data_IF_125660002969
#
_entry.id   IF_125660002969
#
_cell.length_a   1.000
_cell.length_b   1.000
_cell.length_c   1.000
_cell.angle_alpha   90.00
_cell.angle_beta   90.00
_cell.angle_gamma   90.00
#
_symmetry.space_group_name_H-M   'P 1'
#
loop_
_entity.id
_entity.type
_entity.pdbx_description
1 polymer ?
#
# COMPACT_ATOMS: atom_id res chain seq x y z
N UNK A 1 -3.18 27.96 -20.83
CA UNK A 1 -2.38 28.39 -19.76
C UNK A 1 -1.12 27.33 -20.07
N UNK A 2 0.27 27.45 -19.66
CA UNK A 2 1.09 27.15 -19.95
C UNK A 2 1.59 26.59 -18.59
N UNK A 3 1.21 25.18 -18.34
CA UNK A 3 1.54 24.78 -16.64
C UNK A 3 3.44 24.61 -16.87
N UNK A 4 3.84 24.95 -15.76
CA UNK A 4 5.36 24.79 -15.92
C UNK A 4 5.35 23.13 -15.38
N UNK A 5 6.42 22.79 -15.77
CA UNK A 5 6.60 21.29 -15.64
C UNK A 5 7.06 21.12 -14.17
N UNK A 6 6.32 19.83 -13.64
CA UNK A 6 7.15 19.44 -12.75
C UNK A 6 8.27 18.59 -11.81
N UNK A 7 9.31 19.55 -11.63
CA UNK A 7 10.61 18.98 -11.25
C UNK A 7 10.14 18.16 -9.79
N UNK A 8 11.27 16.83 -9.73
CA UNK A 8 11.47 16.65 -8.60
C UNK A 8 12.73 17.07 -7.86
N UNK A 9 12.17 16.72 -6.54
CA UNK A 9 13.61 17.27 -5.74
C UNK A 9 14.21 15.70 -5.52
N UNK A 10 15.06 15.70 -4.92
CA UNK A 10 15.92 15.19 -4.47
C UNK A 10 15.42 14.82 -3.08
N UNK A 11 15.09 13.40 -2.27
CA UNK A 11 14.12 13.68 -1.24
C UNK A 11 15.88 12.89 0.25
N UNK A 12 16.17 11.75 -0.40
CA UNK A 12 16.88 11.20 0.60
C UNK A 12 17.42 10.06 0.09
N UNK A 13 18.57 9.20 0.41
CA UNK A 13 19.40 8.35 -0.16
C UNK A 13 19.66 7.51 0.73
N UNK A 14 19.89 6.42 0.62
CA UNK A 14 20.32 5.45 1.54
C UNK A 14 21.62 5.13 2.22
N UNK A 15 22.03 5.78 2.92
CA UNK A 15 23.50 5.35 3.32
C UNK A 15 24.65 4.88 2.94
N UNK A 16 25.89 5.08 2.58
CA UNK A 16 26.99 4.53 2.24
C UNK A 16 27.30 2.61 2.54
N UNK A 17 27.00 3.16 4.05
CA UNK A 17 27.54 2.04 4.93
C UNK A 17 26.65 0.88 4.41
N UNK A 18 25.75 0.95 4.03
CA UNK A 18 24.53 -0.22 3.54
C UNK A 18 24.39 -0.50 2.14
N UNK A 19 26.23 0.20 1.04
CA UNK A 19 25.95 -0.30 -0.12
C UNK A 19 26.10 -1.23 -0.63
N UNK A 20 26.44 -2.88 0.58
CA UNK A 20 26.45 -4.09 0.14
C UNK A 20 25.83 -5.09 0.37
N UNK A 21 24.47 -4.31 1.14
CA UNK A 21 23.39 -4.96 1.16
C UNK A 21 22.43 -4.99 0.17
N UNK A 22 21.15 -5.71 -0.13
CA UNK A 22 20.00 -5.50 -0.80
C UNK A 22 18.69 -4.93 -0.31
N UNK A 23 18.04 -3.86 -1.18
CA UNK A 23 16.81 -3.48 -0.51
C UNK A 23 16.22 -4.35 -1.05
N UNK A 24 15.22 -4.86 0.23
CA UNK A 24 14.23 -5.70 0.03
C UNK A 24 12.63 -5.06 0.24
N UNK A 25 12.88 -4.05 0.81
CA UNK A 25 11.16 -3.16 0.64
C UNK A 25 11.94 -1.67 1.16
N UNK A 26 10.86 -0.88 0.64
CA UNK A 26 11.25 0.74 1.17
C UNK A 26 9.76 1.15 1.15
N UNK A 27 9.56 2.69 2.19
CA UNK A 27 8.88 3.67 2.37
C UNK A 27 8.96 4.97 2.66
N UNK A 28 8.05 5.60 2.38
CA UNK A 28 8.26 6.93 3.82
C UNK A 28 7.09 6.91 4.27
N UNK A 29 7.24 6.57 5.26
CA UNK A 29 6.25 6.53 7.04
C UNK A 29 5.35 7.80 6.94
N UNK A 30 4.12 7.92 8.14
CA UNK A 30 3.54 9.06 7.92
C UNK A 30 3.69 10.42 8.46
N UNK A 31 5.38 10.17 9.04
CA UNK A 31 6.04 11.49 9.59
C UNK A 31 7.41 11.75 8.45
N UNK A 32 7.06 11.04 7.66
CA UNK A 32 8.35 11.49 6.55
C UNK A 32 9.49 10.62 6.56
N UNK A 33 9.74 9.67 7.28
CA UNK A 33 10.83 8.86 7.47
C UNK A 33 11.02 7.82 6.68
N UNK A 34 11.81 7.68 5.84
CA UNK A 34 12.23 6.39 5.12
C UNK A 34 12.59 5.26 5.58
N UNK A 35 11.59 4.27 5.67
CA UNK A 35 12.27 3.42 6.25
C UNK A 35 12.39 2.13 5.12
N UNK A 36 13.75 1.73 5.15
CA UNK A 36 13.83 0.44 4.18
C UNK A 36 14.45 -1.07 4.68
N UNK A 37 14.03 -1.59 4.34
CA UNK A 37 14.23 -3.25 4.67
C UNK A 37 15.52 -3.70 3.86
N UNK A 38 16.11 -4.05 4.32
CA UNK A 38 17.66 -4.79 4.02
C UNK A 38 17.87 -5.88 4.35
N UNK A 39 17.97 -6.59 3.01
CA UNK A 39 18.53 -8.17 3.25
C UNK A 39 20.04 -8.76 3.33
N UNK A 40 20.83 -9.67 3.44
CA UNK A 40 22.09 -10.04 2.69
C UNK A 40 22.03 -10.47 1.16
N UNK A 41 23.29 -9.95 0.52
CA UNK A 41 23.55 -10.30 -0.69
C UNK A 41 23.35 -11.02 -1.33
N UNK A 42 22.36 -11.73 -2.64
CA UNK A 42 21.87 -12.95 -2.65
C UNK A 42 20.08 -13.83 -2.15
N UNK A 43 19.88 -12.91 -1.13
CA UNK A 43 18.41 -13.32 -0.43
C UNK A 43 17.93 -12.97 -1.71
N UNK A 44 16.75 -14.05 -1.59
CA UNK A 44 15.80 -14.93 -2.49
C UNK A 44 14.64 -13.90 -2.53
N UNK A 45 14.21 -13.30 -1.40
CA UNK A 45 12.81 -12.31 -0.92
C UNK A 45 12.45 -11.94 -1.93
N UNK A 46 13.06 -11.08 -3.32
CA UNK A 46 12.35 -10.66 -4.59
C UNK A 46 12.35 -11.57 -5.89
N UNK A 47 12.99 -13.00 -6.02
CA UNK A 47 13.13 -13.70 -6.85
C UNK A 47 11.61 -14.84 -6.41
N UNK A 48 11.10 -14.93 -8.26
CA UNK A 48 10.28 -16.03 -8.24
C UNK A 48 10.84 -17.21 -8.19
N UNK A 49 10.85 -17.73 -6.73
CA UNK A 49 11.49 -18.98 -6.73
C UNK A 49 10.64 -20.09 -5.89
N UNK A 50 10.66 -21.38 -6.26
CA UNK A 50 9.18 -21.91 -5.71
C UNK A 50 9.29 -21.92 -4.20
N UNK A 51 8.17 -22.28 -3.46
CA UNK A 51 8.06 -22.10 -1.85
C UNK A 51 9.12 -23.09 -0.87
N UNK A 52 9.46 -23.84 -1.61
CA UNK A 52 10.23 -24.96 -1.00
C UNK A 52 12.03 -24.43 -1.07
N UNK A 53 12.48 -23.62 -2.17
CA UNK A 53 13.84 -23.12 -2.57
C UNK A 53 13.50 -21.31 -1.22
N UNK A 54 12.75 -20.83 -0.38
CA UNK A 54 12.13 -20.13 -0.12
C UNK A 54 13.14 -20.28 1.41
N UNK A 55 13.76 -19.59 1.96
CA UNK A 55 15.06 -19.65 2.95
C UNK A 55 14.73 -18.27 3.85
N UNK A 56 14.49 -18.51 5.36
CA UNK A 56 14.18 -17.11 6.05
C UNK A 56 16.15 -16.44 5.76
N UNK A 57 15.82 -15.36 5.94
CA UNK A 57 16.92 -14.55 5.99
C UNK A 57 17.12 -13.17 6.88
N UNK A 58 18.19 -12.98 7.47
CA UNK A 58 18.60 -11.97 8.67
C UNK A 58 17.99 -10.77 8.19
N UNK A 59 17.29 -9.77 8.25
CA UNK A 59 16.74 -8.87 7.69
C UNK A 59 17.39 -7.56 8.61
N UNK A 60 17.45 -6.32 8.62
CA UNK A 60 17.74 -5.04 9.03
C UNK A 60 16.79 -4.06 8.50
N UNK A 61 16.21 -3.12 9.23
CA UNK A 61 15.03 -1.95 9.12
C UNK A 61 15.75 -1.04 9.10
N UNK A 62 16.34 -0.09 8.14
CA UNK A 62 16.84 1.13 8.72
C UNK A 62 15.82 2.29 8.35
N UNK A 63 15.85 3.06 9.43
CA UNK A 63 14.84 4.45 9.88
C UNK A 63 15.72 5.53 9.41
N UNK A 64 15.41 6.27 8.53
CA UNK A 64 16.58 7.48 8.40
C UNK A 64 15.52 8.55 8.15
N UNK A 65 15.99 9.71 9.45
CA UNK A 65 15.20 10.98 8.99
C UNK A 65 16.46 11.99 9.45
N UNK A 66 16.31 12.89 8.38
CA UNK A 66 17.41 13.58 8.02
C UNK A 66 18.75 12.85 7.83
N UNK A 67 19.70 13.53 9.14
CA UNK A 67 21.09 12.55 9.23
C UNK A 67 21.29 11.62 10.59
N UNK A 68 19.54 11.59 10.92
CA UNK A 68 19.38 10.37 11.76
C UNK A 68 19.15 9.45 11.64
N UNK A 69 19.85 8.29 12.28
CA UNK A 69 20.03 6.33 11.49
C UNK A 69 19.25 5.58 12.50
N UNK A 70 18.22 5.30 12.38
CA UNK A 70 17.92 4.23 13.56
C UNK A 70 17.95 2.66 12.76
N UNK A 71 18.53 1.35 13.29
CA UNK A 71 18.62 0.47 12.97
C UNK A 71 17.62 -0.69 13.86
N UNK A 72 16.93 -1.62 13.11
CA UNK A 72 15.99 -2.77 14.00
C UNK A 72 16.67 -4.10 13.23
N UNK A 73 17.35 -4.60 14.31
CA UNK A 73 17.15 -6.09 13.64
C UNK A 73 16.32 -6.80 13.77
N UNK A 74 16.06 -7.48 12.46
CA UNK A 74 14.73 -9.06 12.43
C UNK A 74 15.48 -10.29 11.88
N UNK A 75 15.75 -10.85 13.04
CA UNK A 75 16.01 -12.49 12.60
C UNK A 75 15.59 -13.16 12.05
N UNK A 76 15.89 -14.33 11.02
CA UNK A 76 14.89 -15.29 10.71
C UNK A 76 13.83 -14.83 10.00
N UNK A 77 13.90 -13.41 9.09
CA UNK A 77 12.41 -12.74 8.22
C UNK A 77 12.40 -13.85 7.50
N UNK A 78 10.73 -14.84 7.14
CA UNK A 78 10.32 -15.80 6.20
C UNK A 78 9.42 -14.68 5.28
N UNK A 79 10.01 -13.68 4.38
CA UNK A 79 9.04 -12.58 3.42
C UNK A 79 9.27 -12.79 2.57
N UNK A 80 8.33 -12.94 1.19
CA UNK A 80 8.66 -12.60 0.05
C UNK A 80 7.94 -11.71 -0.62
N UNK A 81 8.77 -11.03 -1.35
CA UNK A 81 8.24 -10.00 -2.21
C UNK A 81 7.65 -8.99 -0.76
N UNK A 82 8.85 -8.29 -0.25
CA UNK A 82 7.57 -7.53 1.37
C UNK A 82 7.51 -6.15 0.77
N UNK A 83 6.31 -5.89 1.62
CA UNK A 83 5.94 -4.25 1.81
C UNK A 83 6.27 -4.25 3.26
N UNK A 84 6.81 -3.05 3.47
CA UNK A 84 7.05 -2.37 5.17
C UNK A 84 6.61 -1.17 5.32
N UNK A 85 6.10 -0.72 6.68
CA UNK A 85 5.56 0.48 6.39
C UNK A 85 6.22 0.96 8.51
N UNK A 86 6.08 2.18 9.02
CA UNK A 86 6.51 2.70 10.20
C UNK A 86 4.79 1.77 10.80
N UNK A 87 4.73 1.59 12.22
CA UNK A 87 3.46 0.79 12.62
C UNK A 87 3.61 1.48 14.42
N UNK A 88 3.27 2.54 15.00
CA UNK A 88 3.43 2.79 16.11
C UNK A 88 4.95 3.28 16.58
N UNK A 89 5.88 2.35 17.45
CA UNK A 89 6.99 2.08 17.86
C UNK A 89 7.65 1.15 16.90
N UNK A 90 7.07 0.32 15.97
CA UNK A 90 7.52 -0.74 15.60
C UNK A 90 7.40 -0.36 13.93
N UNK A 91 7.11 -1.24 13.16
CA UNK A 91 6.82 -1.88 11.77
C UNK A 91 5.78 -2.88 11.47
N UNK A 92 4.96 -2.91 10.47
CA UNK A 92 4.31 -3.77 9.94
C UNK A 92 5.06 -4.23 8.30
N UNK A 93 5.09 -5.51 8.28
CA UNK A 93 5.29 -6.52 6.88
C UNK A 93 4.54 -7.11 6.43
N UNK A 94 3.99 -7.29 5.15
CA UNK A 94 3.41 -8.13 4.63
C UNK A 94 3.71 -8.45 2.96
N UNK A 95 4.24 -9.73 2.95
CA UNK A 95 4.44 -10.29 1.83
C UNK A 95 3.26 -10.09 0.84
N UNK A 96 3.88 -9.58 -0.44
CA UNK A 96 2.75 -9.16 -1.39
C UNK A 96 2.26 -10.20 -2.12
N UNK A 97 2.61 -11.46 -2.07
CA UNK A 97 1.72 -12.69 -2.83
C UNK A 97 1.56 -13.86 -1.69
N UNK A 98 0.45 -14.55 -1.38
CA UNK A 98 0.74 -15.47 -0.53
C UNK A 98 -0.20 -16.54 -1.19
N UNK A 99 0.03 -17.52 -0.71
CA UNK A 99 -0.49 -19.23 -1.59
C UNK A 99 -2.01 -19.37 -0.68
N UNK A 100 -3.15 -19.36 -1.71
CA UNK A 100 -4.23 -19.55 -1.23
C UNK A 100 -4.50 -21.09 -1.75
N UNK A 101 -4.95 -21.61 -0.22
CA UNK A 101 -5.59 -22.88 -0.40
C UNK A 101 -5.94 -23.74 -1.20
N UNK A 102 -5.42 -24.57 -2.03
CA UNK A 102 -6.08 -25.46 -3.05
C UNK A 102 -6.84 -27.05 -3.19
N UNK A 103 -6.92 -26.99 -1.51
CA UNK A 103 -7.52 -28.28 -1.37
C UNK A 103 -9.45 -28.24 -1.04
N UNK A 104 -9.65 -29.12 -0.80
CA UNK A 104 -11.51 -28.97 -0.52
C UNK A 104 -11.86 -27.86 0.46
N UNK A 105 -12.72 -27.01 0.25
CA UNK A 105 -12.94 -25.79 1.12
C UNK A 105 -13.39 -25.92 2.51
N UNK A 106 -12.41 -25.60 3.51
CA UNK A 106 -12.37 -25.78 4.86
C UNK A 106 -13.69 -25.82 5.67
N UNK A 107 -13.86 -26.55 6.61
CA UNK A 107 -15.19 -26.78 7.45
C UNK A 107 -15.71 -25.74 8.28
N UNK A 108 -14.67 -24.97 8.89
CA UNK A 108 -14.15 -23.85 9.82
C UNK A 108 -13.72 -22.83 9.35
N UNK A 109 -13.64 -21.42 9.91
CA UNK A 109 -12.60 -20.23 9.80
C UNK A 109 -11.44 -20.59 10.56
N UNK A 110 -11.45 -21.16 11.44
CA UNK A 110 -10.21 -21.60 12.23
C UNK A 110 -9.51 -22.66 11.42
N UNK A 111 -10.28 -23.37 10.71
CA UNK A 111 -9.44 -24.42 10.17
C UNK A 111 -9.12 -23.91 8.58
N UNK A 112 -9.40 -23.12 7.88
CA UNK A 112 -9.13 -22.07 7.12
C UNK A 112 -7.99 -21.48 7.27
N UNK A 113 -7.82 -20.85 8.30
CA UNK A 113 -7.11 -20.00 8.61
C UNK A 113 -4.92 -20.76 9.02
N UNK A 114 -5.84 -21.89 9.51
CA UNK A 114 -4.50 -22.87 9.48
C UNK A 114 -3.95 -23.74 8.36
N UNK A 115 -4.73 -23.66 7.15
CA UNK A 115 -4.12 -23.53 6.11
C UNK A 115 -3.69 -22.73 5.13
N UNK A 116 -4.02 -21.41 5.37
CA UNK A 116 -3.58 -20.38 5.23
C UNK A 116 -2.03 -19.39 5.75
N UNK A 117 -0.75 -19.45 5.35
CA UNK A 117 0.01 -18.90 5.41
C UNK A 117 -0.23 -17.06 5.78
N UNK A 118 -0.15 -16.98 7.44
CA UNK A 118 0.28 -15.63 7.21
C UNK A 118 1.42 -14.87 6.98
N UNK A 119 1.13 -13.82 6.12
CA UNK A 119 1.84 -13.43 4.55
C UNK A 119 2.24 -11.53 5.66
N UNK A 120 1.67 -11.63 6.88
CA UNK A 120 1.58 -10.03 7.32
C UNK A 120 2.22 -10.33 8.81
N UNK A 121 3.23 -9.69 8.97
CA UNK A 121 3.98 -9.57 10.41
C UNK A 121 4.02 -8.29 10.58
N UNK A 122 3.70 -8.01 11.80
CA UNK A 122 3.63 -6.58 13.11
C UNK A 122 5.04 -6.62 13.82
N UNK A 123 6.13 -6.11 14.26
CA UNK A 123 7.04 -6.38 15.19
C UNK A 123 6.78 -5.17 15.71
N UNK A 124 7.89 -5.32 17.38
CA UNK A 124 8.33 -4.06 17.84
C UNK A 124 9.58 -3.26 17.21
N UNK A 125 9.58 -1.92 18.25
CA UNK A 125 10.67 -0.92 17.98
C UNK A 125 12.14 -1.82 18.05
N UNK A 126 12.18 -2.62 19.25
CA UNK A 126 13.22 -3.90 19.40
C UNK A 126 13.06 -5.20 18.36
N UNK A 127 12.17 -4.87 17.60
CA UNK A 127 12.79 -6.20 16.21
C UNK A 127 11.64 -7.31 16.69
N UNK A 128 10.86 -7.11 17.99
CA UNK A 128 10.23 -8.49 18.42
C UNK A 128 8.90 -8.78 17.95
N UNK A 129 8.84 -10.31 17.13
CA UNK A 129 6.88 -9.59 16.87
C UNK A 129 5.98 -9.87 17.80
N UNK A 130 5.11 -9.24 17.57
CA UNK A 130 4.31 -8.90 18.32
C UNK A 130 2.81 -9.76 17.69
N UNK A 131 2.64 -9.40 16.50
CA UNK A 131 1.39 -9.97 15.91
C UNK A 131 1.86 -10.72 14.19
N UNK A 132 1.09 -12.05 13.98
CA UNK A 132 1.00 -12.05 12.32
C UNK A 132 -0.55 -12.33 12.22
N UNK A 133 -0.68 -12.20 10.91
CA UNK A 133 -2.30 -11.81 10.23
C UNK A 133 -2.09 -12.70 8.67
N UNK A 134 -3.08 -12.84 8.46
CA UNK A 134 -3.46 -13.05 6.66
C UNK A 134 -3.80 -11.49 6.07
N UNK A 135 -3.08 -11.18 5.17
CA UNK A 135 -3.34 -9.78 5.10
C UNK A 135 -3.88 -9.87 3.33
N UNK A 136 -3.66 -11.44 2.96
CA UNK A 136 -4.76 -11.54 1.85
C UNK A 136 -3.08 -11.92 0.26
N UNK A 137 -3.80 -12.30 -0.72
CA UNK A 137 -3.16 -12.53 -1.46
C UNK A 137 -2.72 -10.89 -2.81
N UNK A 138 -1.98 -10.78 -4.16
CA UNK A 138 -1.80 -9.65 -4.49
C UNK A 138 -1.58 -8.55 -4.02
N UNK A 139 -1.06 -8.03 -2.88
CA UNK A 139 -1.27 -6.93 -2.00
C UNK A 139 0.14 -6.28 -2.67
N UNK A 140 -0.86 -4.86 -3.24
CA UNK A 140 -0.05 -3.84 -4.18
C UNK A 140 0.40 -2.67 -3.42
N UNK A 141 0.15 -1.99 -2.06
CA UNK A 141 -0.11 -1.07 -0.99
C UNK A 141 -0.24 -1.84 0.03
N UNK A 142 0.91 -0.99 1.09
CA UNK A 142 1.10 -1.04 2.10
C UNK A 142 1.46 0.19 2.99
N UNK A 143 0.29 1.00 3.43
CA UNK A 143 0.26 1.80 4.14
C UNK A 143 0.04 1.85 5.79
N UNK A 144 0.72 2.65 6.51
CA UNK A 144 -0.43 2.92 8.15
C UNK A 144 -0.60 4.14 8.06
N UNK A 145 -1.46 4.91 8.82
CA UNK A 145 -2.19 6.02 9.00
C UNK A 145 -1.64 5.94 10.98
N UNK A 146 -1.64 7.59 11.33
CA UNK A 146 -1.11 8.23 12.98
C UNK A 146 -2.07 7.64 13.82
N UNK A 147 -3.08 6.75 12.88
CA UNK A 147 -4.02 6.00 14.43
C UNK A 147 -3.56 4.14 14.64
N UNK A 148 -2.44 4.36 13.86
CA UNK A 148 -1.73 3.04 13.87
C UNK A 148 -2.25 1.69 12.94
N UNK A 149 -3.65 2.27 11.95
CA UNK A 149 -4.76 1.33 11.04
C UNK A 149 -3.41 1.17 9.97
N UNK A 150 -3.49 0.28 9.96
CA UNK A 150 -2.96 -0.82 8.46
C UNK A 150 -3.65 -0.58 7.34
N UNK A 151 -3.61 -0.26 6.17
CA UNK A 151 -4.13 0.15 5.22
C UNK A 151 -3.33 -0.77 3.32
N UNK A 152 -4.44 -1.72 3.49
CA UNK A 152 -3.68 -2.78 1.95
C UNK A 152 -4.82 -2.52 0.52
N UNK A 153 -3.95 -2.03 -0.38
CA UNK A 153 -4.43 -2.04 -1.73
C UNK A 153 -3.90 -3.19 -2.51
N UNK A 154 -4.89 -3.75 -3.03
CA UNK A 154 -4.78 -5.05 -3.82
C UNK A 154 -5.03 -4.83 -5.06
N UNK A 155 -4.47 -5.64 -5.84
CA UNK A 155 -4.77 -5.97 -7.25
C UNK A 155 -5.98 -6.80 -7.81
N UNK A 156 -6.11 -6.51 -9.07
CA UNK A 156 -7.18 -6.88 -9.66
C UNK A 156 -7.15 -8.83 -9.69
N UNK A 157 -6.13 -9.55 -9.31
CA UNK A 157 -6.40 -10.75 -8.93
C UNK A 157 -6.16 -11.26 -7.70
N UNK A 158 -6.12 -9.87 -6.85
CA UNK A 158 -6.47 -9.98 -5.32
C UNK A 158 -7.48 -11.04 -4.45
N UNK A 159 -6.96 -11.56 -3.66
CA UNK A 159 -8.08 -12.82 -2.94
C UNK A 159 -7.46 -12.42 -1.20
N UNK A 160 -8.65 -11.98 -0.40
CA UNK A 160 -8.51 -12.42 0.97
C UNK A 160 -9.43 -12.96 1.81
N UNK A 161 -9.06 -14.04 2.27
CA UNK A 161 -10.02 -14.69 3.74
C UNK A 161 -9.46 -14.13 5.23
N UNK A 162 -10.58 -13.53 5.26
CA UNK A 162 -10.47 -12.96 6.34
C UNK A 162 -12.31 -12.69 6.94
N UNK A 163 -12.12 -12.61 8.38
CA UNK A 163 -13.18 -12.35 9.56
C UNK A 163 -13.92 -10.82 8.46
N UNK A 164 -15.56 -10.89 9.11
CA UNK A 164 -16.15 -9.72 8.97
C UNK A 164 -15.81 -8.58 10.00
N UNK A 165 -15.71 -7.15 9.94
CA UNK A 165 -15.56 -6.59 10.70
C UNK A 165 -16.75 -6.47 12.50
N UNK A 166 -16.68 -6.38 13.22
CA UNK A 166 -16.82 -6.60 14.49
C UNK A 166 -18.56 -5.60 14.31
N UNK A 167 -18.29 -4.88 14.10
CA UNK A 167 -19.48 -4.31 13.83
C UNK A 167 -20.74 -4.58 13.12
N UNK A 168 -20.58 -5.57 11.85
CA UNK A 168 -21.70 -6.09 11.22
C UNK A 168 -21.37 -7.66 11.74
N UNK A 169 -21.06 -8.44 12.25
CA UNK A 169 -21.29 -8.86 13.32
C UNK A 169 -23.15 -9.26 13.66
N UNK A 170 -23.92 -10.15 12.96
CA UNK A 170 -25.44 -10.71 13.30
C UNK A 170 -25.17 -10.57 14.77
N UNK A 171 -26.26 -10.15 15.54
CA UNK A 171 -26.38 -9.87 17.05
C UNK A 171 -26.88 -11.77 17.33
N UNK A 172 -25.74 -12.20 18.00
CA UNK A 172 -26.15 -13.50 18.95
C UNK A 172 -27.89 -13.84 19.49
N UNK A 173 -28.35 -14.64 18.51
CA UNK A 173 -30.10 -15.07 18.88
C UNK A 173 -29.37 -16.06 19.96
N UNK A 174 -29.73 -15.35 21.23
CA UNK A 174 -29.99 -16.12 22.39
C UNK A 174 -30.92 -17.78 22.71
N UNK A 175 -31.39 -18.60 21.69
CA UNK A 175 -31.17 -19.91 21.75
C UNK A 175 -29.98 -21.07 21.08
N UNK A 176 -29.07 -21.46 22.01
CA UNK A 176 -28.34 -22.37 22.14
C UNK A 176 -28.63 -23.42 20.89
N UNK A 177 -27.86 -24.23 20.11
CA UNK A 177 -27.41 -25.28 19.60
C UNK A 177 -27.45 -25.17 18.63
N UNK A 178 -26.60 -24.38 17.46
CA UNK A 178 -25.86 -25.12 16.45
C UNK A 178 -24.88 -23.63 16.61
N UNK A 179 -23.56 -24.31 16.47
CA UNK A 179 -22.72 -22.96 16.48
C UNK A 179 -22.65 -22.54 14.82
N UNK A 180 -23.05 -21.85 14.91
CA UNK A 180 -22.87 -20.57 13.30
C UNK A 180 -21.59 -20.41 13.25
N UNK A 181 -21.64 -21.04 11.84
CA UNK A 181 -20.15 -20.73 11.07
C UNK A 181 -19.85 -19.52 11.23
N UNK A 182 -19.19 -18.42 11.69
CA UNK A 182 -18.19 -17.71 11.56
C UNK A 182 -18.80 -17.41 10.02
N UNK A 183 -19.21 -16.22 9.95
CA UNK A 183 -19.56 -15.49 8.87
C UNK A 183 -18.28 -15.09 7.93
N UNK A 184 -17.66 -15.99 6.63
CA UNK A 184 -17.05 -16.48 6.00
C UNK A 184 -16.75 -14.94 4.91
N UNK A 185 -15.56 -14.80 4.52
CA UNK A 185 -15.83 -14.09 3.10
C UNK A 185 -14.35 -14.37 2.76
N UNK A 186 -14.35 -15.19 1.58
CA UNK A 186 -13.14 -15.09 0.12
C UNK A 186 -13.91 -13.91 -0.43
N UNK A 187 -13.44 -13.09 -0.20
CA UNK A 187 -13.40 -11.84 -1.40
C UNK A 187 -12.13 -11.83 -2.56
N UNK A 188 -12.68 -12.06 -3.60
CA UNK A 188 -12.33 -11.99 -4.74
C UNK A 188 -11.88 -10.28 -5.25
N UNK A 189 -11.17 -9.38 -5.31
CA UNK A 189 -10.67 -8.28 -5.54
C UNK A 189 -11.71 -7.37 -4.74
N UNK A 190 -10.55 -7.36 -3.70
CA UNK A 190 -11.05 -6.89 -2.35
C UNK A 190 -10.78 -5.22 -2.49
N UNK A 191 -9.87 -5.05 -3.30
CA UNK A 191 -9.24 -3.43 -3.71
C UNK A 191 -8.71 -3.02 -2.36
N UNK A 192 -9.47 -2.28 -1.27
CA UNK A 192 -8.93 -1.92 -0.50
C UNK A 192 -9.21 -2.45 1.05
N UNK A 193 -8.55 -3.22 1.93
CA UNK A 193 -9.00 -3.12 3.18
C UNK A 193 -7.93 -2.47 4.40
N UNK A 194 -9.09 -1.77 5.28
CA UNK A 194 -8.07 -1.06 6.08
C UNK A 194 -8.14 -2.39 7.79
N UNK A 195 -7.04 -2.69 8.17
CA UNK A 195 -6.96 -3.22 9.74
C UNK A 195 -6.60 -2.30 10.71
N UNK A 196 -6.51 -3.46 11.77
CA UNK A 196 -6.34 -2.86 12.76
C UNK A 196 -5.12 -2.90 13.23
N UNK A 197 -4.81 -2.12 14.31
CA UNK A 197 -2.63 -2.73 14.36
C UNK A 197 -2.45 -4.12 14.83
N UNK A 198 -3.60 -4.65 15.09
CA UNK A 198 -3.42 -6.20 15.73
C UNK A 198 -3.71 -7.12 14.51
N UNK A 199 -3.53 -6.27 13.30
CA UNK A 199 -3.77 -7.43 12.04
C UNK A 199 -5.63 -7.57 11.93
N UNK A 200 -6.53 -7.03 12.95
CA UNK A 200 -8.23 -7.22 12.85
C UNK A 200 -8.51 -6.58 11.97
N UNK A 201 -9.86 -7.15 10.88
CA UNK A 201 -10.35 -6.51 10.18
C UNK A 201 -11.08 -5.30 10.49
N UNK A 202 -10.93 -3.70 10.16
CA UNK A 202 -11.62 -2.92 10.80
C UNK A 202 -12.65 -2.66 9.90
N UNK A 203 -12.14 -2.50 8.52
CA UNK A 203 -12.97 -2.12 7.48
C UNK A 203 -12.69 -2.47 6.03
N UNK A 204 -13.68 -2.73 5.38
CA UNK A 204 -13.64 -3.19 3.52
C UNK A 204 -14.38 -2.14 3.01
N UNK A 205 -13.83 -2.14 1.58
CA UNK A 205 -14.29 -0.78 0.63
C UNK A 205 -15.57 -1.52 0.19
N UNK A 206 -16.05 -2.70 0.01
CA UNK A 206 -17.35 -3.24 -0.53
C UNK A 206 -18.40 -3.37 0.20
N UNK A 207 -18.23 -3.05 1.32
CA UNK A 207 -19.46 -3.12 2.45
C UNK A 207 -19.88 -1.28 3.04
N UNK A 208 -19.35 -0.81 1.89
CA UNK A 208 -19.89 0.74 2.21
C UNK A 208 -20.98 1.17 1.23
N UNK A 209 -22.32 2.04 1.93
CA UNK A 209 -23.25 1.87 1.40
C UNK A 209 -22.90 3.11 0.04
N UNK A 210 -22.17 3.98 0.12
CA UNK A 210 -21.85 4.85 -0.18
C UNK A 210 -20.60 4.54 -1.65
N UNK A 211 -20.14 4.03 -1.65
CA UNK A 211 -19.69 2.70 -2.82
C UNK A 211 -20.63 2.80 -4.21
N UNK A 212 -20.36 4.08 -5.01
CA UNK A 212 -20.70 3.72 -6.29
C UNK A 212 -19.43 3.31 -7.64
N UNK A 213 -17.92 3.08 -7.25
CA UNK A 213 -16.99 2.42 -8.01
C UNK A 213 -16.84 1.06 -7.18
N UNK A 214 -16.74 0.28 -8.50
CA UNK A 214 -16.11 -1.01 -8.59
C UNK A 214 -15.14 -0.90 -7.51
N UNK A 215 -14.29 -1.95 -6.87
CA UNK A 215 -12.89 -1.96 -5.84
C UNK A 215 -12.22 -3.21 -6.45
N UNK A 216 -12.25 -3.21 -7.94
CA UNK A 216 -11.34 -4.16 -8.23
C UNK A 216 -9.96 -4.22 -8.47
N UNK A 217 -9.07 -2.96 -8.03
CA UNK A 217 -8.07 -2.89 -7.83
C UNK A 217 -8.14 -1.56 -7.26
N UNK A 218 -6.79 -1.54 -6.14
CA UNK A 218 -6.61 -0.17 -5.85
C UNK A 218 -5.55 0.80 -6.53
N UNK A 219 -5.41 1.46 -7.63
CA UNK A 219 -4.36 1.61 -8.24
C UNK A 219 -3.88 2.94 -8.04
N UNK A 220 -4.02 3.56 -7.25
CA UNK A 220 -3.37 4.47 -6.03
C UNK A 220 -4.06 4.21 -4.75
N UNK A 221 -3.21 4.68 -3.93
CA UNK A 221 -3.63 5.16 -2.37
C UNK A 221 -2.55 6.06 -1.67
N UNK A 222 -3.47 7.27 -1.34
CA UNK A 222 -2.82 8.04 -0.29
C UNK A 222 -3.22 8.10 1.10
N UNK A 223 -2.49 7.87 2.62
CA UNK A 223 -2.74 7.55 3.66
C UNK A 223 -2.04 8.69 4.21
N UNK A 224 -3.48 9.94 4.87
CA UNK A 224 -2.84 11.14 5.43
C UNK A 224 -2.99 10.56 7.30
N UNK A 225 -2.95 11.51 7.97
CA UNK A 225 -3.29 11.28 9.35
C UNK A 225 -4.82 11.14 10.00
N UNK A 226 -5.39 11.42 9.03
CA UNK A 226 -6.96 11.76 9.86
C UNK A 226 -7.89 10.83 8.44
N UNK A 227 -7.55 10.71 7.40
CA UNK A 227 -8.18 10.93 5.73
C UNK A 227 -7.79 10.01 5.44
N UNK A 228 -7.94 8.77 4.30
CA UNK A 228 -7.30 7.90 3.79
C UNK A 228 -7.97 8.46 2.19
N UNK A 229 -7.02 8.41 0.91
CA UNK A 229 -8.51 8.77 -0.45
C UNK A 229 -7.28 7.50 -1.34
N UNK A 230 -8.51 7.36 -2.00
CA UNK A 230 -8.44 5.71 -2.77
C UNK A 230 -8.70 6.16 -4.24
N UNK A 231 -8.38 5.17 -5.71
CA UNK A 231 -8.36 5.35 -6.28
C UNK A 231 -8.67 4.20 -7.40
N UNK A 232 -9.76 3.64 -7.10
CA UNK A 232 -10.02 2.14 -7.31
C UNK A 232 -10.38 1.96 -9.27
N UNK A 233 -9.91 1.12 -9.44
CA UNK A 233 -10.27 0.45 -11.10
C UNK A 233 -11.96 -0.56 -10.70
N UNK A 234 -12.79 0.02 -11.75
CA UNK A 234 -12.93 0.22 -13.22
C UNK A 234 -13.14 1.86 -13.43
N UNK A 235 -13.65 2.47 -12.83
CA UNK A 235 -14.06 3.46 -13.12
C UNK A 235 -12.91 5.02 -12.40
N UNK A 236 -12.01 4.84 -12.41
CA UNK A 236 -11.07 5.29 -11.50
C UNK A 236 -11.75 6.70 -10.61
N UNK A 237 -12.81 6.45 -10.16
CA UNK A 237 -13.15 7.49 -8.91
C UNK A 237 -12.21 8.11 -7.90
N UNK A 238 -11.90 9.69 -7.48
CA UNK A 238 -11.28 9.52 -6.00
C UNK A 238 -12.62 8.96 -4.91
N UNK A 239 -12.08 8.54 -4.28
CA UNK A 239 -12.68 8.20 -2.81
C UNK A 239 -11.86 8.66 -1.58
N UNK A 240 -12.70 9.76 -0.84
CA UNK A 240 -12.24 10.20 0.23
C UNK A 240 -12.91 9.15 1.62
N UNK A 241 -11.83 8.79 2.30
CA UNK A 241 -12.23 7.76 3.20
C UNK A 241 -12.07 8.20 4.84
N UNK A 242 -12.85 8.30 5.89
CA UNK A 242 -12.21 8.93 7.35
C UNK A 242 -12.65 7.35 8.37
N UNK A 243 -12.24 6.83 9.57
CA UNK A 243 -12.69 6.53 10.13
C UNK A 243 -14.45 5.78 10.39
N UNK A 244 -15.16 5.97 10.00
CA UNK A 244 -16.55 5.50 9.50
C UNK A 244 -16.62 5.04 8.56
N UNK A 245 -15.79 5.19 7.59
CA UNK A 245 -15.62 4.89 6.19
C UNK A 245 -15.72 5.61 4.77
N UNK A 246 -16.78 5.71 3.83
CA UNK A 246 -16.55 6.33 2.48
C UNK A 246 -17.16 7.73 2.95
N UNK A 247 -16.43 8.34 2.84
CA UNK A 247 -17.25 10.18 3.01
C UNK A 247 -17.61 10.37 1.96
N UNK A 248 -16.90 10.76 0.76
CA UNK A 248 -17.57 10.79 -0.51
C UNK A 248 -16.75 10.18 -1.93
N UNK A 249 -17.71 9.89 -2.79
CA UNK A 249 -16.32 9.37 -4.34
C UNK A 249 -17.12 10.91 -5.30
N UNK A 250 -15.90 10.75 -6.22
CA UNK A 250 -16.10 11.73 -6.94
C UNK A 250 -15.52 11.62 -8.62
N UNK A 251 -15.83 11.66 -9.76
CA UNK A 251 -15.49 11.29 -11.10
C UNK A 251 -14.49 12.08 -11.58
N UNK A 252 -13.39 11.57 -12.04
CA UNK A 252 -12.28 12.14 -12.13
C UNK A 252 -11.62 12.22 -13.96
N UNK A 253 -10.96 13.22 -14.60
CA UNK A 253 -10.73 13.52 -15.29
C UNK A 253 -9.09 12.31 -15.78
N UNK A 254 -8.96 11.76 -15.18
CA UNK A 254 -7.81 11.20 -15.51
C UNK A 254 -7.78 9.43 -15.09
N UNK A 255 -7.25 8.74 -15.76
CA UNK A 255 -7.17 7.61 -16.05
C UNK A 255 -6.07 6.80 -15.60
N UNK A 256 -5.81 5.90 -15.13
CA UNK A 256 -4.59 4.86 -14.24
C UNK A 256 -3.12 5.82 -13.75
N UNK A 257 -3.86 6.67 -12.96
CA UNK A 257 -2.93 7.42 -12.20
C UNK A 257 -2.67 6.71 -11.02
N UNK A 258 -0.56 6.46 -11.28
CA UNK A 258 -0.57 5.79 -9.83
C UNK A 258 0.28 6.41 -8.52
N UNK A 259 -0.42 7.59 -8.51
CA UNK A 259 -0.59 8.54 -7.62
C UNK A 259 -1.28 9.76 -7.28
N UNK A 260 -2.17 9.77 -6.51
CA UNK A 260 -2.87 10.97 -5.96
C UNK A 260 -2.60 11.69 -4.92
N UNK A 261 -2.37 12.76 -5.32
CA UNK A 261 -2.07 14.44 -4.21
C UNK A 261 -2.84 15.43 -3.87
N UNK A 262 -3.30 15.46 -2.63
CA UNK A 262 -4.21 16.02 -1.96
C UNK A 262 -3.63 16.92 -0.81
N UNK A 263 -4.31 18.03 -1.51
CA UNK A 263 -3.96 19.82 -0.52
C UNK A 263 -4.89 20.63 -0.54
N UNK A 264 -5.33 19.72 0.88
CA UNK A 264 -7.22 20.85 1.07
C UNK A 264 -7.93 20.42 -0.04
N UNK A 265 -8.50 21.81 -0.71
CA UNK A 265 -9.29 21.33 -1.98
C UNK A 265 -8.82 20.76 -3.41
N UNK A 266 -7.83 21.23 -3.25
CA UNK A 266 -6.51 20.61 -4.66
C UNK A 266 -6.09 19.59 -4.76
N UNK A 267 -6.61 18.24 -5.52
CA UNK A 267 -5.87 17.35 -5.73
C UNK A 267 -5.60 16.94 -7.12
N UNK A 268 -4.28 16.94 -7.44
CA UNK A 268 -3.36 16.38 -8.28
C UNK A 268 -3.30 14.70 -8.73
N UNK A 269 -3.39 14.24 -10.03
CA UNK A 269 -2.84 12.94 -10.69
C UNK A 269 -1.62 13.04 -11.06
N UNK A 270 -0.56 11.47 -10.79
CA UNK A 270 0.41 11.53 -11.42
C UNK A 270 -0.61 10.21 -12.70
N UNK A 271 -0.15 10.05 -13.47
CA UNK A 271 -0.33 9.36 -14.42
C UNK A 271 0.66 9.02 -15.26
N UNK A 272 1.18 7.97 -15.37
CA UNK A 272 2.23 7.30 -16.64
C UNK A 272 1.20 7.40 -17.72
N UNK A 273 2.41 7.53 -18.95
CA UNK A 273 1.75 7.60 -20.17
C UNK A 273 1.65 6.26 -20.68
N UNK A 274 -0.22 5.66 -20.55
CA UNK A 274 -0.87 4.46 -21.21
C UNK A 274 -1.08 4.76 -22.66
N UNK A 275 -0.71 5.75 -23.36
CA UNK A 275 -0.87 5.70 -24.66
C UNK A 275 -0.42 4.42 -25.26
N UNK A 276 -0.59 4.19 -26.69
CA UNK A 276 -0.15 3.09 -27.47
C UNK A 276 1.56 3.05 -27.38
N UNK A 277 2.19 3.88 -27.52
CA UNK A 277 3.68 3.60 -27.34
C UNK A 277 4.19 3.30 -25.44
N UNK A 278 3.36 3.51 -25.00
CA UNK A 278 4.02 3.13 -23.23
C UNK A 278 5.33 3.17 -22.91
N UNK A 279 5.19 4.94 -23.04
CA UNK A 279 7.01 5.09 -23.18
C UNK A 279 6.94 4.75 -21.83
N UNK A 280 8.32 4.17 -21.23
CA UNK A 280 8.57 4.20 -19.92
C UNK A 280 9.04 5.47 -19.18
N UNK A 281 8.92 5.63 -17.81
CA UNK A 281 9.21 6.96 -17.27
C UNK A 281 8.46 8.28 -17.99
N UNK A 282 7.42 8.23 -18.79
CA UNK A 282 6.39 9.58 -18.97
C UNK A 282 5.24 9.50 -17.87
N UNK A 283 5.66 10.60 -17.20
CA UNK A 283 4.39 10.87 -16.43
C UNK A 283 3.97 12.15 -16.73
N UNK A 284 2.41 12.15 -16.89
CA UNK A 284 1.94 13.99 -16.58
C UNK A 284 1.72 13.95 -14.87
N UNK A 285 1.60 14.97 -14.79
CA UNK A 285 1.11 16.07 -13.10
C UNK A 285 -0.39 16.28 -13.70
N UNK A 286 -1.26 15.94 -13.29
CA UNK A 286 -2.88 16.51 -13.85
C UNK A 286 -3.03 17.34 -12.90
N UNK A 287 -3.37 18.47 -12.29
CA UNK A 287 -4.04 19.23 -11.55
C UNK A 287 -5.45 19.28 -11.74
N UNK A 288 -6.38 19.47 -10.68
CA UNK A 288 -8.00 19.40 -11.04
C UNK A 288 -8.31 20.08 -9.68
N UNK A 289 -9.32 21.07 -10.07
CA UNK A 289 -10.37 22.19 -9.51
C UNK A 289 -11.33 20.98 -9.01
N UNK A 290 -12.61 20.89 -7.98
CA UNK A 290 -13.24 20.52 -8.19
C UNK A 290 -14.80 21.53 -8.47
N UNK A 291 -15.27 21.57 -9.04
CA UNK A 291 -16.99 21.51 -9.94
C UNK A 291 -18.06 20.80 -9.70
N UNK A 292 -18.76 21.40 -9.01
CA UNK A 292 -20.51 20.71 -8.82
C UNK A 292 -20.60 19.07 -8.86
N UNK A 293 -19.44 18.66 -8.09
CA UNK A 293 -18.87 17.33 -7.76
C UNK A 293 -18.68 16.54 -8.61
N UNK A 294 -17.68 17.33 -9.51
CA UNK A 294 -16.51 16.34 -10.37
C UNK A 294 -15.44 17.19 -10.37
N UNK A 295 -14.42 16.74 -10.26
CA UNK A 295 -12.77 16.90 -10.54
C UNK A 295 -12.54 17.19 -12.21
N UNK A 296 -12.61 18.56 -12.26
CA UNK A 296 -12.16 18.98 -13.69
C UNK A 296 -10.44 19.72 -13.98
N UNK A 297 -9.73 19.43 -15.16
CA UNK A 297 -8.11 19.17 -15.30
C UNK A 297 -8.07 21.00 -15.14
N UNK A 298 -7.08 21.44 -14.19
CA UNK A 298 -7.00 23.09 -14.63
C UNK A 298 -5.56 22.97 -14.90
N UNK A 299 -5.00 22.19 -14.96
CA UNK A 299 -2.89 21.78 -14.99
C UNK A 299 -2.96 21.20 -15.89
N UNK A 300 -2.15 20.81 -16.64
CA UNK A 300 -1.36 19.22 -16.85
C UNK A 300 0.00 19.61 -16.96
N UNK A 301 1.32 19.37 -17.16
CA UNK A 301 2.29 18.92 -17.45
C UNK A 301 3.31 17.51 -16.91
N UNK A 302 4.55 17.46 -17.81
CA UNK A 302 5.47 16.23 -17.55
C UNK A 302 6.18 17.23 -16.15
N UNK A 303 6.22 15.38 -15.86
CA UNK A 303 7.17 15.34 -14.49
C UNK A 303 8.37 15.00 -14.93
N UNK A 304 9.52 15.55 -14.63
CA UNK A 304 11.02 15.24 -14.51
C UNK A 304 11.83 15.20 -13.60
N UNK A 305 12.64 15.05 -13.75
CA UNK A 305 13.96 14.60 -13.18
C UNK A 305 15.21 16.11 -12.26
N UNK A 306 15.24 15.80 -11.17
CA UNK A 306 15.95 17.32 -10.62
C UNK A 306 17.06 18.16 -12.01
N UNK A 307 17.23 17.06 -12.54
CA UNK A 307 18.46 17.72 -14.07
C UNK A 307 17.66 18.51 -14.74
N UNK A 308 16.13 18.09 -15.40
CA UNK A 308 15.18 18.10 -16.24
C UNK A 308 15.21 17.69 -17.17
N UNK A 309 15.58 16.29 -16.95
CA UNK A 309 14.89 15.11 -17.81
C UNK A 309 13.77 14.51 -17.72
N UNK A 310 13.26 13.57 -18.61
CA UNK A 310 12.08 12.53 -17.92
C UNK A 310 12.50 11.67 -17.45
N UNK A 311 12.03 10.59 -16.60
CA UNK A 311 12.66 9.34 -16.15
C UNK A 311 13.03 8.78 -17.96
N UNK A 312 13.70 7.59 -17.63
CA UNK A 312 13.48 6.54 -18.84
C UNK A 312 12.82 5.23 -18.30
N UNK A 313 12.51 5.02 -17.02
CA UNK A 313 11.93 3.77 -16.22
C UNK A 313 10.65 4.16 -15.30
N UNK A 314 9.77 2.81 -14.79
CA UNK A 314 8.88 3.18 -14.18
C UNK A 314 9.75 3.45 -13.16
N UNK A 315 8.86 4.42 -11.83
CA UNK A 315 8.71 4.08 -10.82
C UNK A 315 8.30 2.40 -10.09
N UNK A 316 9.55 2.28 -9.60
CA UNK A 316 9.54 1.02 -8.72
C UNK A 316 8.95 0.87 -7.41
N UNK A 317 8.67 1.79 -7.17
CA UNK A 317 7.85 2.21 -5.83
C UNK A 317 7.27 3.68 -6.22
N UNK A 318 6.10 3.81 -5.28
CA UNK A 318 4.95 5.27 -5.08
C UNK A 318 4.21 5.32 -4.02
N UNK A 319 4.97 6.19 -3.40
CA UNK A 319 4.22 6.46 -1.77
C UNK A 319 3.30 7.98 -1.82
N UNK A 320 1.90 7.91 -1.50
CA UNK A 320 1.48 9.44 -1.45
C UNK A 320 0.94 9.82 0.07
N UNK A 321 1.35 10.25 0.54
CA UNK A 321 1.19 11.41 1.67
C UNK A 321 0.59 12.84 1.60
N UNK A 322 -0.70 12.81 2.12
CA UNK A 322 -0.99 13.77 1.86
C UNK A 322 -0.67 14.81 0.69
N UNK A 323 -0.08 15.95 0.29
CA UNK A 323 0.07 16.93 -0.58
C UNK A 323 0.95 16.41 -0.76
N UNK A 324 1.98 15.18 -0.72
CA UNK A 324 3.57 14.96 -1.43
C UNK A 324 3.16 13.79 -1.56
N UNK A 325 4.12 13.43 -2.67
CA UNK A 325 4.70 11.68 -3.10
C UNK A 325 6.02 11.48 -3.72
N UNK A 326 6.59 10.29 -2.95
CA UNK A 326 7.60 9.67 -3.26
C UNK A 326 7.62 9.43 -4.12
N UNK A 327 8.85 8.90 -4.92
CA UNK A 327 8.68 7.97 -5.92
C UNK A 327 10.20 7.75 -5.86
N UNK A 328 10.83 6.11 -6.22
CA UNK A 328 11.56 5.18 -6.75
C UNK A 328 11.90 4.91 -7.65
N UNK A 329 13.02 4.70 -8.64
CA UNK A 329 13.23 4.87 -9.64
C UNK A 329 14.41 3.13 -9.29
N UNK A 330 14.76 2.86 -10.63
CA UNK A 330 15.63 1.09 -10.73
C UNK A 330 16.42 1.15 -9.74
N UNK A 331 16.95 2.55 -9.27
CA UNK A 331 17.77 2.82 -8.24
C UNK A 331 17.05 2.70 -6.79
N UNK A 332 17.06 2.06 -6.21
CA UNK A 332 16.12 1.46 -5.00
C UNK A 332 16.75 2.31 -3.33
N UNK A 333 17.84 3.04 -4.09
CA UNK A 333 18.37 3.58 -2.67
C UNK A 333 18.04 5.00 -2.67
N UNK A 334 17.78 5.72 -3.71
CA UNK A 334 17.50 7.15 -3.88
C UNK A 334 15.62 7.23 -3.67
N UNK A 335 15.60 7.90 -2.93
CA UNK A 335 14.21 8.81 -3.39
C UNK A 335 14.01 9.97 -3.71
N UNK A 336 12.76 10.06 -4.55
CA UNK A 336 12.87 11.23 -5.17
C UNK A 336 11.09 11.94 -4.55
N UNK A 337 10.95 13.44 -4.50
CA UNK A 337 9.94 14.04 -3.93
C UNK A 337 9.08 15.38 -4.91
N UNK A 338 7.91 15.06 -4.77
CA UNK A 338 6.95 16.48 -5.32
C UNK A 338 6.16 16.71 -4.53
N UNK A 339 6.04 18.05 -4.44
CA UNK A 339 4.57 18.35 -3.81
C UNK A 339 3.57 19.14 -4.08
N UNK A 340 1.94 19.77 -3.78
CA UNK A 340 1.45 20.42 -4.99
C UNK A 340 1.45 21.59 -4.67
#
# INVERSE_FOLDING_TARGET
MTAHPHRLAHYASLPDRYRDQQVAAATVDAHGRVVTLLVPPGATCHRLVPPEQRRPCDALVVVTDGSDVHEVHLPELDLHSPRIDALGDGFVLVAARCRMPSGPPAATFDALEREIPHNALVVGGDGAPLTTFHAGDDVQDLLTDEHENIWTGYGDQGVVCAQLPARRRPARSSAATTRQPASRMTMSMPGLIRWTRDGSPAWYATFDPLSYGSWVDCYALNVGADRAWAYPYTGFPLVEIDAAGIRWTRRTPVHFASAVLIDGEGVAFLAADSGRSRIPGHYTVTRTREQDGVLEPVAAAPLLLPDGTRPDTWARRTVCRGDQVWLQFPDDRTWYRIGL
#
